data_IF_478139186883
#
_entry.id   IF_478139186883
#
_cell.length_a   1.000
_cell.length_b   1.000
_cell.length_c   1.000
_cell.angle_alpha   90.00
_cell.angle_beta   90.00
_cell.angle_gamma   90.00
#
_symmetry.space_group_name_H-M   'P 1'
#
loop_
_entity.id
_entity.type
_entity.pdbx_description
1 polymer ?
#
# COMPACT_ATOMS: atom_id res chain seq x y z
N UNK A 1 -73.18 -6.01 -4.75
CA UNK A 1 -72.03 -5.62 -4.09
C UNK A 1 -70.77 -5.71 -4.64
N UNK A 2 -69.42 -5.18 -4.81
CA UNK A 2 -68.28 -5.03 -5.17
C UNK A 2 -67.21 -5.93 -4.13
N UNK A 3 -66.80 -6.95 -5.67
CA UNK A 3 -65.62 -7.13 -5.00
C UNK A 3 -64.52 -7.13 -5.51
N UNK A 4 -63.59 -5.80 -4.93
CA UNK A 4 -62.40 -6.06 -5.45
C UNK A 4 -60.98 -6.17 -4.64
N UNK A 5 -61.07 -7.51 -4.84
CA UNK A 5 -59.66 -8.54 -4.27
C UNK A 5 -58.52 -8.47 -5.05
N UNK A 6 -58.44 -7.74 -6.50
CA UNK A 6 -57.44 -7.93 -7.50
C UNK A 6 -56.23 -7.34 -7.18
N UNK A 7 -56.25 -5.94 -6.61
CA UNK A 7 -55.04 -4.54 -6.66
C UNK A 7 -54.63 -5.10 -5.02
N UNK A 8 -55.04 -6.06 -3.96
CA UNK A 8 -53.92 -6.47 -3.00
C UNK A 8 -53.24 -7.42 -3.22
N UNK A 9 -53.55 -8.89 -3.94
CA UNK A 9 -52.16 -9.68 -4.66
C UNK A 9 -51.48 -9.05 -5.38
N UNK A 10 -51.60 -8.18 -6.67
CA UNK A 10 -51.13 -7.84 -6.94
C UNK A 10 -49.27 -6.99 -5.89
N UNK A 11 -50.09 -6.06 -4.69
CA UNK A 11 -48.96 -5.58 -4.20
C UNK A 11 -48.85 -6.75 -3.11
N UNK A 12 -49.62 -7.44 -2.45
CA UNK A 12 -48.67 -8.27 -1.38
C UNK A 12 -47.63 -9.36 -2.25
N UNK A 13 -47.81 -9.63 -3.10
CA UNK A 13 -47.27 -10.09 -4.16
C UNK A 13 -45.32 -9.34 -4.87
N UNK A 14 -45.82 -8.21 -4.78
CA UNK A 14 -45.11 -7.05 -5.18
C UNK A 14 -43.68 -6.94 -3.96
N UNK A 15 -44.16 -6.37 -2.93
CA UNK A 15 -44.07 -6.46 -1.27
C UNK A 15 -43.27 -8.19 -1.48
N UNK A 16 -43.70 -9.07 -1.20
CA UNK A 16 -43.05 -10.30 -0.85
C UNK A 16 -41.77 -10.76 -1.81
N UNK A 17 -41.78 -10.39 -3.29
CA UNK A 17 -41.21 -10.02 -3.94
C UNK A 17 -39.86 -9.55 -4.14
N UNK A 18 -39.96 -8.43 -3.25
CA UNK A 18 -39.02 -7.16 -2.71
C UNK A 18 -38.16 -8.07 -1.31
N UNK A 19 -39.66 -8.28 -0.58
CA UNK A 19 -38.54 -8.64 0.67
C UNK A 19 -37.64 -10.13 0.09
N UNK A 20 -38.01 -11.05 -0.72
CA UNK A 20 -37.16 -12.15 -1.08
C UNK A 20 -35.54 -11.41 -1.53
N UNK A 21 -36.04 -10.82 -2.48
CA UNK A 21 -34.90 -9.75 -2.99
C UNK A 21 -33.96 -9.72 -1.79
N UNK A 22 -34.02 -8.90 -1.34
CA UNK A 22 -33.85 -7.77 0.16
C UNK A 22 -32.94 -8.97 0.89
N UNK A 23 -34.02 -10.28 1.06
CA UNK A 23 -33.61 -11.37 1.99
C UNK A 23 -32.37 -12.42 1.28
N UNK A 24 -32.10 -12.06 -0.14
CA UNK A 24 -31.24 -12.68 -1.32
C UNK A 24 -29.75 -11.71 -0.92
N UNK A 25 -30.23 -10.66 -0.95
CA UNK A 25 -29.13 -9.57 -0.75
C UNK A 25 -28.64 -9.47 0.52
N UNK A 26 -29.53 -9.67 1.53
CA UNK A 26 -28.47 -9.64 3.16
C UNK A 26 -27.98 -11.26 2.66
N UNK A 27 -28.46 -12.22 2.49
CA UNK A 27 -27.56 -13.69 2.10
C UNK A 27 -26.51 -13.52 1.64
N UNK A 28 -26.39 -13.04 0.74
CA UNK A 28 -25.18 -12.39 -0.63
C UNK A 28 -24.64 -11.55 0.45
N UNK A 29 -24.67 -10.66 1.10
CA UNK A 29 -23.91 -9.59 1.71
C UNK A 29 -22.85 -10.46 2.85
N UNK A 30 -24.03 -11.19 3.40
CA UNK A 30 -23.01 -12.02 5.19
C UNK A 30 -22.38 -13.24 4.38
N UNK A 31 -22.70 -13.56 3.19
CA UNK A 31 -21.73 -15.04 2.51
C UNK A 31 -20.90 -14.64 1.93
N UNK A 32 -20.56 -13.54 1.31
CA UNK A 32 -19.55 -12.76 0.10
C UNK A 32 -18.56 -11.85 0.53
N UNK A 33 -19.06 -10.84 2.05
CA UNK A 33 -18.58 -9.74 2.35
C UNK A 33 -18.25 -11.08 3.51
N UNK A 34 -16.67 -11.23 3.60
CA UNK A 34 -15.71 -11.62 4.74
C UNK A 34 -16.35 -10.38 5.98
N UNK A 35 -17.13 -10.73 7.31
CA UNK A 35 -17.01 -9.57 8.19
C UNK A 35 -16.13 -10.27 9.20
N UNK A 36 -14.89 -10.04 8.74
CA UNK A 36 -13.89 -10.33 9.46
C UNK A 36 -13.57 -8.71 10.11
N UNK A 37 -14.04 -8.15 11.35
CA UNK A 37 -13.40 -7.47 11.89
C UNK A 37 -12.16 -7.46 12.93
N UNK A 38 -11.37 -8.00 12.10
CA UNK A 38 -9.88 -8.18 12.17
C UNK A 38 -9.25 -8.02 10.78
N UNK A 39 -8.26 -7.25 11.29
CA UNK A 39 -7.67 -6.95 9.80
C UNK A 39 -7.16 -7.86 9.97
N UNK A 40 -7.26 -8.03 8.15
CA UNK A 40 -6.33 -9.78 7.34
C UNK A 40 -5.30 -9.75 8.17
N UNK A 41 -4.84 -10.95 8.70
CA UNK A 41 -3.51 -11.41 8.88
C UNK A 41 -3.10 -11.73 7.79
N UNK A 42 -2.33 -10.31 7.43
CA UNK A 42 -1.58 -10.60 5.41
C UNK A 42 -0.09 -10.96 6.31
N UNK A 43 -0.58 -12.14 5.25
CA UNK A 43 0.24 -13.12 5.32
C UNK A 43 2.11 -12.63 4.70
N UNK A 44 2.48 -13.20 5.88
CA UNK A 44 4.49 -12.25 6.06
C UNK A 44 5.18 -12.99 4.38
N UNK A 45 5.42 -12.37 3.56
CA UNK A 45 6.38 -12.61 2.31
C UNK A 45 7.52 -12.25 2.78
N UNK A 46 8.30 -13.52 2.88
CA UNK A 46 9.87 -13.42 2.71
C UNK A 46 10.30 -12.85 1.27
N UNK A 47 11.35 -11.96 1.53
CA UNK A 47 11.44 -10.82 0.13
C UNK A 47 13.11 -11.15 -0.06
N UNK A 48 14.11 -12.02 0.82
CA UNK A 48 14.74 -12.22 0.77
C UNK A 48 15.61 -12.73 -0.93
N UNK A 49 14.80 -14.00 -1.44
CA UNK A 49 14.79 -13.96 -2.66
C UNK A 49 15.05 -13.22 -3.57
N UNK A 50 14.09 -12.54 -4.17
CA UNK A 50 13.67 -11.28 -4.48
C UNK A 50 14.71 -10.14 -4.29
N UNK A 51 14.92 -9.77 -3.06
CA UNK A 51 16.05 -8.86 -2.87
C UNK A 51 17.61 -9.02 -2.94
N UNK A 52 17.68 -10.52 -3.01
CA UNK A 52 19.18 -11.10 -3.86
C UNK A 52 19.06 -11.00 -4.98
N UNK A 53 18.12 -11.47 -6.18
CA UNK A 53 17.95 -11.51 -7.44
C UNK A 53 17.81 -9.89 -7.82
N UNK A 54 17.48 -8.88 -7.18
CA UNK A 54 17.24 -7.65 -7.54
C UNK A 54 18.50 -7.05 -7.38
N UNK A 55 19.25 -7.05 -6.37
CA UNK A 55 20.77 -6.93 -6.68
C UNK A 55 21.60 -7.07 -6.97
N UNK A 56 21.40 -8.14 -7.72
CA UNK A 56 22.10 -8.87 -8.66
C UNK A 56 21.94 -8.56 -10.35
N UNK A 57 20.61 -7.84 -10.37
CA UNK A 57 20.45 -7.52 -11.88
C UNK A 57 20.42 -6.01 -11.94
N UNK A 58 19.82 -5.24 -10.90
CA UNK A 58 19.99 -3.43 -10.94
C UNK A 58 21.20 -3.08 -11.13
N UNK A 59 21.13 -1.66 -12.00
CA UNK A 59 22.14 -1.29 -12.06
C UNK A 59 22.43 -0.21 -10.83
N UNK A 60 22.31 -0.07 -9.62
CA UNK A 60 22.30 0.28 -8.56
C UNK A 60 22.17 -0.38 -7.27
N UNK A 61 22.29 0.12 -6.40
CA UNK A 61 22.71 -0.75 -4.81
C UNK A 61 20.89 -0.77 -4.54
N UNK A 62 20.28 -2.05 -4.59
CA UNK A 62 18.70 -2.26 -4.12
C UNK A 62 18.87 -2.06 -2.30
N UNK A 63 18.48 -0.76 -1.40
CA UNK A 63 18.00 -1.07 -0.39
C UNK A 63 16.88 -1.71 -0.17
N UNK A 64 16.83 -2.16 1.67
CA UNK A 64 16.27 -2.79 1.98
C UNK A 64 16.08 -2.90 3.90
N UNK A 65 15.44 -2.94 4.35
CA UNK A 65 15.42 -2.63 5.78
C UNK A 65 16.28 -3.94 6.51
N UNK A 66 17.31 -3.06 7.54
CA UNK A 66 18.08 -4.31 8.21
C UNK A 66 17.61 -3.96 9.79
N UNK A 67 17.10 -5.40 10.70
CA UNK A 67 17.02 -4.73 12.11
C UNK A 67 15.77 -4.25 12.81
N UNK A 68 14.74 -3.99 11.64
CA UNK A 68 13.10 -3.56 11.93
C UNK A 68 12.56 -4.44 13.20
N UNK A 69 11.87 -4.36 13.67
CA UNK A 69 11.21 -5.27 14.89
C UNK A 69 10.53 -5.76 13.57
N UNK A 70 9.94 -7.40 14.73
CA UNK A 70 9.53 -8.68 13.81
C UNK A 70 7.76 -8.21 13.60
N UNK A 71 7.38 -6.89 14.19
CA UNK A 71 5.73 -5.99 14.53
C UNK A 71 5.57 -5.95 13.06
N UNK A 72 7.22 -5.28 12.22
CA UNK A 72 6.92 -5.23 10.64
C UNK A 72 6.35 -6.23 9.95
N UNK A 73 5.42 -6.30 9.15
CA UNK A 73 5.37 -7.52 8.51
C UNK A 73 5.62 -7.01 6.77
N UNK A 74 6.49 -7.61 6.22
CA UNK A 74 6.33 -7.70 4.76
C UNK A 74 5.09 -7.82 3.97
N UNK A 75 4.61 -6.93 2.80
CA UNK A 75 3.46 -7.37 2.72
C UNK A 75 3.68 -7.44 1.01
N UNK A 76 4.71 -6.86 0.46
CA UNK A 76 4.57 -7.05 -1.00
C UNK A 76 6.42 -6.83 -1.45
N UNK A 77 6.96 -7.61 -2.38
CA UNK A 77 7.74 -7.37 -2.91
C UNK A 77 7.60 -7.99 -4.24
N UNK A 78 8.50 -6.57 -5.26
CA UNK A 78 8.46 -6.62 -6.81
C UNK A 78 9.62 -6.23 -7.14
N UNK A 79 10.53 -6.45 -7.96
CA UNK A 79 11.63 -6.20 -9.09
C UNK A 79 11.12 -6.09 -10.52
N UNK A 80 11.18 -5.20 -10.57
CA UNK A 80 10.67 -4.82 -12.25
C UNK A 80 11.55 -4.49 -13.18
N UNK A 81 12.98 -5.39 -13.73
CA UNK A 81 14.19 -4.61 -14.73
C UNK A 81 13.73 -3.93 -15.78
N UNK A 82 12.95 -4.94 -16.40
CA UNK A 82 12.33 -3.48 -17.55
C UNK A 82 11.70 -2.56 -17.61
N UNK A 83 11.24 -2.20 -16.55
CA UNK A 83 10.50 -1.06 -16.03
C UNK A 83 11.66 0.14 -15.31
N UNK A 84 12.61 0.27 -15.80
CA UNK A 84 13.43 1.59 -15.19
C UNK A 84 14.26 0.51 -14.02
N UNK A 85 14.23 -0.47 -13.99
CA UNK A 85 14.81 -1.19 -12.69
C UNK A 85 14.06 -1.00 -11.37
N UNK A 86 12.77 -0.97 -11.13
CA UNK A 86 11.60 -0.57 -10.22
C UNK A 86 11.79 -1.83 -9.39
N UNK A 87 11.86 -1.27 -8.15
CA UNK A 87 12.23 -1.90 -7.07
C UNK A 87 11.10 -2.17 -6.05
N UNK A 88 9.91 -2.04 -5.30
CA UNK A 88 8.91 -2.38 -4.62
C UNK A 88 9.03 -3.55 -3.05
N UNK A 89 9.14 -2.52 -2.60
CA UNK A 89 8.91 -3.40 -0.95
C UNK A 89 8.03 -2.97 -0.14
N UNK A 90 6.69 -3.23 0.43
CA UNK A 90 6.05 -2.96 0.79
C UNK A 90 5.66 -3.77 2.31
N UNK A 91 5.45 -2.85 3.88
CA UNK A 91 5.39 -3.55 5.01
C UNK A 91 3.54 -2.79 5.35
N UNK A 92 3.40 -3.98 6.49
CA UNK A 92 2.05 -3.37 7.22
C UNK A 92 3.36 -3.06 8.26
N UNK A 93 3.16 -2.04 8.86
CA UNK A 93 2.96 -1.63 10.47
C UNK A 93 2.96 -1.95 11.73
N UNK A 94 3.36 -1.94 12.93
CA UNK A 94 2.73 -2.47 13.79
C UNK A 94 1.07 -1.86 14.53
N UNK A 95 1.26 -0.58 13.95
CA UNK A 95 -0.59 -0.13 13.97
C UNK A 95 -1.06 -0.29 12.47
N UNK A 96 -0.92 -1.55 11.92
CA UNK A 96 -2.39 -1.47 10.69
C UNK A 96 -1.91 -1.23 9.84
N UNK A 97 -0.71 0.35 9.50
CA UNK A 97 -0.81 1.38 8.89
C UNK A 97 0.44 0.72 7.23
N UNK A 98 0.45 1.13 5.98
CA UNK A 98 1.20 0.99 4.79
C UNK A 98 2.49 1.58 5.04
N UNK A 99 3.66 0.96 4.81
CA UNK A 99 4.67 1.71 4.35
C UNK A 99 5.33 0.82 2.76
N UNK A 100 6.06 1.82 2.07
CA UNK A 100 7.10 0.92 0.87
C UNK A 100 7.84 1.96 0.51
N UNK A 101 8.95 0.67 0.43
CA UNK A 101 10.33 1.36 -0.12
C UNK A 101 10.55 1.32 -1.05
N UNK A 102 10.65 2.27 -2.40
CA UNK A 102 10.43 2.15 -4.13
C UNK A 102 11.73 2.87 -3.96
N UNK A 103 12.56 2.22 -5.24
CA UNK A 103 13.19 2.53 -5.87
C UNK A 103 13.05 2.36 -7.29
N UNK A 104 14.00 3.55 -8.25
CA UNK A 104 13.90 3.02 -9.74
C UNK A 104 14.98 4.16 -10.28
N UNK A 105 15.62 3.92 -11.33
CA UNK A 105 16.74 4.81 -12.08
C UNK A 105 15.22 5.69 -13.22
N UNK A 106 14.08 5.73 -13.17
CA UNK A 106 13.39 6.54 -13.98
C UNK A 106 13.75 8.03 -13.33
N UNK A 107 13.15 8.59 -14.31
CA UNK A 107 13.21 9.99 -14.24
C UNK A 107 12.47 10.67 -12.38
N UNK A 108 13.13 11.14 -11.48
CA UNK A 108 13.03 11.40 -10.21
C UNK A 108 11.32 11.84 -10.39
N UNK A 109 11.28 12.99 -10.75
CA UNK A 109 10.12 13.45 -10.24
C UNK A 109 9.02 12.72 -10.87
N UNK A 110 8.97 12.44 -12.20
CA UNK A 110 7.38 11.04 -12.70
C UNK A 110 7.19 10.09 -11.17
N UNK A 111 8.60 9.74 -10.77
CA UNK A 111 8.84 8.39 -10.30
C UNK A 111 8.49 8.70 -8.63
N UNK A 112 8.65 10.11 -8.14
CA UNK A 112 8.19 10.30 -7.04
C UNK A 112 6.95 10.66 -6.94
N UNK A 113 6.36 11.08 -7.68
CA UNK A 113 4.57 11.53 -8.02
C UNK A 113 4.00 10.18 -8.23
N UNK A 114 4.75 9.19 -8.72
CA UNK A 114 3.87 7.67 -8.40
C UNK A 114 3.82 7.06 -7.84
N UNK A 115 5.05 6.52 -6.84
CA UNK A 115 5.90 6.22 -5.41
C UNK A 115 5.00 6.71 -4.74
N UNK A 116 4.26 8.31 -4.64
CA UNK A 116 3.86 8.94 -3.11
C UNK A 116 2.42 9.22 -3.82
N UNK A 117 1.94 8.65 -4.83
CA UNK A 117 0.41 9.14 -5.51
C UNK A 117 0.05 10.67 -5.39
N UNK A 118 0.77 11.52 -6.20
CA UNK A 118 0.67 12.87 -5.83
C UNK A 118 1.04 13.81 -5.05
N UNK A 119 1.94 13.22 -4.21
CA UNK A 119 2.61 13.93 -3.55
C UNK A 119 3.73 15.31 -3.73
N UNK A 120 3.45 16.57 -3.04
CA UNK A 120 4.26 17.49 -3.42
C UNK A 120 5.59 17.78 -2.39
N UNK A 121 7.07 18.37 -2.62
CA UNK A 121 7.88 18.48 -1.72
C UNK A 121 7.20 19.66 -0.12
N UNK A 122 7.59 18.98 0.48
CA UNK A 122 7.33 20.39 1.37
C UNK A 122 8.62 21.17 1.46
N UNK A 123 9.62 21.40 0.82
CA UNK A 123 10.72 21.84 1.11
C UNK A 123 11.28 21.95 2.86
N UNK A 124 10.82 20.90 3.10
CA UNK A 124 11.44 20.03 4.81
C UNK A 124 12.60 19.47 4.57
N UNK A 125 13.36 19.34 4.73
CA UNK A 125 14.59 18.19 4.61
C UNK A 125 14.73 17.69 5.94
N UNK A 126 15.05 16.56 6.45
CA UNK A 126 15.69 15.88 7.83
C UNK A 126 17.08 14.76 7.61
N UNK A 127 17.54 14.73 8.62
CA UNK A 127 18.67 13.26 8.46
C UNK A 127 17.98 12.57 9.46
N UNK A 128 18.40 11.61 8.26
CA UNK A 128 17.64 9.71 9.16
C UNK A 128 18.94 8.64 8.41
N UNK A 129 19.42 8.32 9.60
CA UNK A 129 20.58 7.02 9.23
C UNK A 129 21.71 7.79 8.45
N UNK A 130 22.07 8.87 8.62
CA UNK A 130 23.34 9.50 8.00
C UNK A 130 23.14 10.32 6.44
N UNK A 131 21.88 10.01 6.45
CA UNK A 131 20.99 10.63 4.92
C UNK A 131 19.85 11.79 4.94
N UNK A 132 19.68 12.94 4.10
CA UNK A 132 19.07 13.70 3.81
C UNK A 132 17.90 13.29 3.17
N UNK A 133 16.76 13.46 3.97
CA UNK A 133 15.62 13.18 3.27
C UNK A 133 14.90 14.23 2.76
N UNK A 134 13.95 14.43 2.13
CA UNK A 134 13.12 15.41 2.02
C UNK A 134 11.70 15.04 2.07
N UNK A 135 11.00 15.85 2.64
CA UNK A 135 9.53 15.48 3.32
C UNK A 135 8.35 15.95 2.05
N UNK A 136 7.49 15.39 1.15
CA UNK A 136 6.49 15.23 0.52
C UNK A 136 5.41 14.57 1.20
N UNK A 137 4.16 15.42 0.97
CA UNK A 137 2.56 15.35 1.43
C UNK A 137 1.95 15.90 0.45
N UNK A 138 0.43 16.17 0.57
CA UNK A 138 -0.47 16.15 -0.13
C UNK A 138 -0.80 15.39 -0.99
N UNK A 139 -0.48 14.57 -1.22
CA UNK A 139 -0.85 12.61 -2.09
C UNK A 139 -1.83 11.70 -1.09
N UNK A 140 -1.77 10.87 -1.41
CA UNK A 140 -2.23 9.92 -0.79
C UNK A 140 -1.19 9.09 0.69
N UNK A 141 -0.12 9.11 0.18
CA UNK A 141 0.76 9.00 0.77
C UNK A 141 1.38 10.03 0.91
N UNK A 142 1.96 9.85 2.60
CA UNK A 142 3.36 10.68 2.77
C UNK A 142 4.43 10.34 2.52
N UNK A 143 5.64 11.03 1.69
CA UNK A 143 6.71 10.74 1.54
C UNK A 143 7.98 10.97 2.11
N UNK A 144 8.71 10.09 2.03
CA UNK A 144 10.73 10.65 2.25
C UNK A 144 11.53 10.07 0.90
N UNK A 145 11.68 11.30 0.34
CA UNK A 145 12.58 11.28 -0.96
C UNK A 145 13.63 11.49 -0.48
N UNK A 146 15.18 9.98 -0.64
CA UNK A 146 16.03 10.84 -0.78
C UNK A 146 16.64 10.57 -2.51
N UNK A 147 17.30 11.75 -2.39
CA UNK A 147 17.86 12.12 -3.90
C UNK A 147 19.06 12.10 -3.71
N UNK A 148 19.63 12.35 -4.92
CA UNK A 148 21.28 11.29 -5.53
C UNK A 148 21.66 10.29 -5.25
N UNK A 149 20.89 9.29 -4.69
CA UNK A 149 21.31 7.54 -4.80
C UNK A 149 21.47 7.41 -6.03
N UNK A 150 23.34 6.76 -5.41
CA UNK A 150 23.73 6.20 -6.78
C UNK A 150 22.64 5.39 -7.88
N UNK A 151 22.23 6.30 -9.31
CA UNK A 151 22.15 5.57 -10.27
C UNK A 151 20.29 5.70 -9.96
N UNK A 152 19.97 6.21 -8.91
CA UNK A 152 18.34 5.78 -8.60
C UNK A 152 17.91 6.93 -7.47
N UNK A 153 16.57 6.86 -7.30
CA UNK A 153 16.01 8.11 -6.59
C UNK A 153 15.24 6.96 -5.95
N UNK A 154 15.25 6.84 -4.24
CA UNK A 154 15.05 5.84 -3.53
C UNK A 154 13.74 6.90 -2.66
N UNK A 155 12.52 6.58 -2.33
CA UNK A 155 11.35 7.12 -1.73
C UNK A 155 10.71 5.77 -0.87
N UNK A 156 10.63 6.39 0.62
CA UNK A 156 9.95 5.57 1.17
C UNK A 156 8.35 6.91 1.14
N UNK A 157 7.49 5.66 0.85
CA UNK A 157 5.73 6.06 1.03
C UNK A 157 4.90 5.63 1.91
N UNK A 158 3.74 5.58 2.41
CA UNK A 158 3.08 5.34 2.75
C UNK A 158 1.61 6.49 3.56
N UNK A 159 0.66 5.03 4.23
CA UNK A 159 -0.37 5.72 4.99
C UNK A 159 0.60 5.81 6.17
N UNK A 160 1.61 5.62 6.99
CA UNK A 160 2.05 5.46 8.09
C UNK A 160 2.62 6.75 8.84
N UNK A 161 2.23 6.87 9.71
CA UNK A 161 3.02 8.27 10.47
C UNK A 161 4.24 8.80 10.10
N UNK A 162 4.88 9.70 10.03
CA UNK A 162 6.28 10.50 10.14
C UNK A 162 6.79 9.41 10.90
N UNK A 163 6.94 8.94 12.05
CA UNK A 163 7.84 8.62 12.43
C UNK A 163 7.98 6.75 12.15
N UNK A 164 6.66 6.20 11.67
CA UNK A 164 6.90 4.95 11.31
C UNK A 164 7.43 5.17 9.80
N UNK A 165 7.38 6.29 8.54
CA UNK A 165 7.87 6.22 7.52
C UNK A 165 9.30 6.77 8.19
N UNK A 166 10.19 7.52 8.93
CA UNK A 166 11.24 7.63 9.21
C UNK A 166 11.82 6.14 9.77
N UNK A 167 11.39 6.01 10.92
CA UNK A 167 11.59 4.02 11.16
C UNK A 167 12.01 3.00 9.89
N UNK A 168 10.98 3.32 9.09
CA UNK A 168 11.61 2.40 7.86
C UNK A 168 12.48 2.87 7.54
N UNK A 169 12.49 4.01 6.55
CA UNK A 169 13.81 4.86 6.02
C UNK A 169 15.21 5.44 7.21
N UNK A 170 15.46 4.64 8.18
CA UNK A 170 16.50 4.77 9.27
C UNK A 170 17.13 2.84 8.94
N UNK A 171 16.21 2.10 8.70
CA UNK A 171 16.59 0.91 9.12
C UNK A 171 17.49 0.57 7.31
N UNK A 172 16.95 1.53 6.44
CA UNK A 172 17.29 0.91 4.93
C UNK A 172 18.79 0.75 5.28
N UNK A 173 19.36 -0.39 4.58
CA UNK A 173 20.43 -0.63 4.24
C UNK A 173 20.90 -1.03 2.45
N UNK A 174 21.69 -0.70 2.11
CA UNK A 174 22.31 -0.90 0.17
C UNK A 174 23.48 -1.75 0.61
N UNK A 175 23.39 -3.12 1.02
CA UNK A 175 24.23 -4.07 1.06
C UNK A 175 24.79 -4.57 -0.30
#
# INVERSE_FOLDING_TARGET
MAGSNGKQKTVRDMVLSLAVIAMAGLVVYFIAIPHDDHAPDLKRVDYRVELVTARRAASYPVAAPEGLPSTWKATSVRFQGAKSDRWHLGFQTPDGQYVQVEQSTQKPAEFIDQASQGASATGRTEEIGGRTWTRYSGGRYDALVLKGTPGSTTVVAGTGSAEELRTMAAALKTG
#
